data_IF_162046626179
#
_entry.id   IF_162046626179
#
_cell.length_a   1.000
_cell.length_b   1.000
_cell.length_c   1.000
_cell.angle_alpha   90.00
_cell.angle_beta   90.00
_cell.angle_gamma   90.00
#
_symmetry.space_group_name_H-M   'P 1'
#
loop_
_entity.id
_entity.type
_entity.pdbx_description
1 polymer ?
#
# COMPACT_ATOMS: atom_id res chain seq x y z
N UNK A 1 -16.12 18.08 7.25
CA UNK A 1 -14.94 18.70 6.66
C UNK A 1 -14.84 18.09 4.83
N UNK A 2 -14.63 19.18 3.86
CA UNK A 2 -14.58 19.03 2.83
C UNK A 2 -13.23 17.79 1.99
N UNK A 3 -13.86 16.44 2.01
CA UNK A 3 -12.57 15.79 2.15
C UNK A 3 -11.63 15.94 0.72
N UNK A 4 -11.77 17.09 -0.06
CA UNK A 4 -10.63 17.53 -1.00
C UNK A 4 -9.32 18.45 -0.27
N UNK A 5 -9.67 18.85 0.91
CA UNK A 5 -9.08 19.67 1.43
C UNK A 5 -7.90 18.88 2.95
N UNK A 6 -8.56 17.31 3.32
CA UNK A 6 -7.93 16.52 4.00
C UNK A 6 -7.16 15.85 2.90
N UNK A 7 -7.58 15.35 1.74
CA UNK A 7 -6.74 14.81 0.94
C UNK A 7 -5.09 15.44 0.66
N UNK A 8 -5.42 16.88 0.20
CA UNK A 8 -4.13 17.52 -0.49
C UNK A 8 -3.32 17.69 1.24
N UNK A 9 -4.26 18.30 2.16
CA UNK A 9 -3.41 18.11 3.50
C UNK A 9 -2.75 17.01 4.02
N UNK A 10 -3.46 15.87 3.74
CA UNK A 10 -2.73 14.53 3.57
C UNK A 10 -1.15 14.24 2.97
N UNK A 11 -1.76 14.95 1.76
CA UNK A 11 -0.60 14.80 0.56
C UNK A 11 0.68 15.47 0.92
N UNK A 12 0.76 16.66 1.50
CA UNK A 12 1.57 17.41 1.95
C UNK A 12 2.32 16.81 2.88
N UNK A 13 1.75 16.18 3.66
CA UNK A 13 2.51 15.27 5.02
C UNK A 13 3.12 14.43 4.34
N UNK A 14 2.82 13.93 3.22
CA UNK A 14 3.67 12.48 2.64
C UNK A 14 5.09 13.11 2.24
N UNK A 15 5.85 12.20 1.51
CA UNK A 15 7.04 12.09 0.67
C UNK A 15 7.38 13.20 -0.09
N UNK A 16 8.12 13.96 -0.65
CA UNK A 16 8.09 15.37 -1.26
C UNK A 16 7.99 14.50 -2.96
N UNK A 17 8.78 13.88 -3.18
CA UNK A 17 9.29 12.73 -4.35
C UNK A 17 8.33 12.06 -4.54
N UNK A 18 6.83 12.06 -4.31
CA UNK A 18 5.75 11.15 -4.08
C UNK A 18 4.61 12.18 -4.42
N UNK A 19 4.46 13.68 -4.62
CA UNK A 19 3.44 14.37 -4.43
C UNK A 19 2.97 14.30 -5.61
N UNK A 20 3.43 14.15 -6.88
CA UNK A 20 3.03 13.99 -8.52
C UNK A 20 2.61 12.98 -8.38
N UNK A 21 2.63 11.82 -7.86
CA UNK A 21 2.31 10.61 -8.30
C UNK A 21 1.06 10.21 -7.56
N UNK A 22 -0.23 10.87 -6.63
CA UNK A 22 -1.17 11.10 -6.55
C UNK A 22 -2.41 11.41 -7.45
N UNK A 23 -3.70 11.64 -6.78
CA UNK A 23 -4.46 11.74 -7.69
C UNK A 23 -4.74 13.05 -8.15
N UNK A 24 -4.91 13.56 -9.10
CA UNK A 24 -5.00 14.94 -9.50
C UNK A 24 -6.63 15.40 -9.34
N UNK A 25 -7.17 15.36 -7.69
CA UNK A 25 -8.45 14.82 -7.47
C UNK A 25 -9.19 16.63 -7.68
N UNK A 26 -8.63 17.78 -7.76
CA UNK A 26 -9.13 18.98 -7.94
C UNK A 26 -9.64 19.16 -9.60
N UNK A 27 -8.77 18.38 -10.17
CA UNK A 27 -8.89 18.68 -11.62
C UNK A 27 -10.45 17.72 -11.97
N UNK A 28 -10.20 16.49 -11.87
CA UNK A 28 -10.70 15.23 -11.92
C UNK A 28 -12.79 16.20 -11.40
N UNK A 29 -12.45 16.71 -10.08
CA UNK A 29 -13.76 17.34 -9.46
C UNK A 29 -14.18 18.60 -10.33
N UNK A 30 -13.38 19.20 -11.18
CA UNK A 30 -13.11 20.19 -12.26
C UNK A 30 -14.31 19.66 -13.44
N UNK A 31 -13.86 18.28 -14.29
CA UNK A 31 -14.66 18.04 -14.89
C UNK A 31 -15.86 17.17 -15.07
N UNK A 32 -15.78 16.51 -13.76
CA UNK A 32 -17.06 16.09 -12.92
C UNK A 32 -18.35 17.17 -13.28
N UNK A 33 -17.77 18.33 -12.49
CA UNK A 33 -18.81 19.20 -12.84
C UNK A 33 -19.50 19.85 -13.90
N UNK A 34 -18.42 19.87 -15.30
CA UNK A 34 -18.57 19.91 -16.28
C UNK A 34 -19.35 19.55 -17.26
N UNK A 35 -19.65 18.01 -17.07
CA UNK A 35 -20.22 16.78 -17.23
C UNK A 35 -21.97 17.30 -17.69
N UNK A 36 -22.33 17.09 -18.41
CA UNK A 36 -23.84 17.57 -18.77
C UNK A 36 -24.81 16.39 -18.95
N UNK A 37 -25.92 16.65 -18.48
CA UNK A 37 -26.92 15.17 -18.67
C UNK A 37 -26.95 14.46 -20.14
N UNK A 38 -27.11 15.12 -20.88
CA UNK A 38 -26.65 14.52 -22.00
C UNK A 38 -25.25 13.53 -22.41
N UNK A 39 -23.88 13.64 -21.40
CA UNK A 39 -22.87 13.03 -21.50
C UNK A 39 -22.18 14.17 -22.10
N UNK A 40 -22.05 14.95 -22.49
CA UNK A 40 -21.16 15.89 -23.05
C UNK A 40 -19.89 16.03 -22.12
N UNK A 41 -18.99 16.20 -22.52
CA UNK A 41 -17.48 16.20 -21.60
C UNK A 41 -17.00 15.20 -20.86
N UNK A 42 -17.80 14.09 -21.11
CA UNK A 42 -17.91 13.00 -20.01
C UNK A 42 -16.27 12.27 -20.56
N UNK A 43 -15.78 12.28 -21.42
CA UNK A 43 -14.96 11.70 -21.99
C UNK A 43 -13.69 12.39 -21.72
N UNK A 44 -13.98 13.46 -21.50
CA UNK A 44 -12.70 14.14 -21.17
C UNK A 44 -11.96 13.52 -19.49
N UNK A 45 -12.82 13.57 -18.39
CA UNK A 45 -12.89 12.77 -17.20
C UNK A 45 -12.50 11.64 -17.23
N UNK A 46 -13.29 10.40 -18.23
CA UNK A 46 -12.90 9.14 -18.11
C UNK A 46 -11.42 9.49 -18.75
N UNK A 47 -10.83 9.94 -19.71
CA UNK A 47 -9.21 10.24 -20.60
C UNK A 47 -8.86 10.37 -18.94
N UNK A 48 -8.79 11.54 -18.00
CA UNK A 48 -7.98 11.76 -17.15
C UNK A 48 -7.71 10.79 -15.97
N UNK A 49 -9.08 9.91 -15.82
CA UNK A 49 -9.22 9.33 -14.90
C UNK A 49 -8.29 7.82 -14.90
N UNK A 50 -8.56 7.47 -16.26
CA UNK A 50 -7.84 6.04 -17.17
C UNK A 50 -6.23 7.04 -16.78
N UNK A 51 -5.95 7.73 -17.08
CA UNK A 51 -4.29 8.45 -17.46
C UNK A 51 -3.87 8.44 -15.68
N UNK A 52 -4.78 8.87 -15.07
CA UNK A 52 -4.26 8.52 -13.33
C UNK A 52 -4.11 7.40 -12.63
N UNK A 53 -4.74 6.59 -13.13
CA UNK A 53 -5.27 5.01 -12.78
C UNK A 53 -3.76 4.23 -13.38
N UNK A 54 -3.79 4.51 -14.88
CA UNK A 54 -2.31 4.09 -15.24
C UNK A 54 -0.46 4.71 -14.56
N UNK A 55 -1.01 5.87 -14.32
CA UNK A 55 -0.24 6.59 -13.46
C UNK A 55 0.70 5.99 -11.87
N UNK A 56 -0.61 4.95 -11.59
CA UNK A 56 -0.74 4.48 -10.26
C UNK A 56 -0.10 3.07 -10.61
N UNK A 57 -0.15 2.95 -11.32
CA UNK A 57 0.23 1.05 -12.15
C UNK A 57 1.89 1.44 -11.73
N UNK A 58 2.26 2.24 -12.72
CA UNK A 58 3.32 2.77 -13.26
C UNK A 58 4.17 2.93 -11.78
N UNK A 59 4.00 3.71 -10.76
CA UNK A 59 4.43 4.17 -9.50
C UNK A 59 4.61 2.82 -8.22
N UNK A 60 3.34 2.33 -8.54
CA UNK A 60 3.03 0.92 -7.54
C UNK A 60 4.41 -0.22 -8.22
N UNK A 61 4.02 -0.84 -9.19
CA UNK A 61 5.15 -1.57 -9.74
C UNK A 61 6.65 -1.02 -9.49
N UNK A 62 6.96 0.44 -9.87
CA UNK A 62 8.03 0.61 -9.46
C UNK A 62 9.06 0.63 -8.96
N UNK A 63 8.44 0.83 -7.31
CA UNK A 63 8.13 0.56 -6.06
C UNK A 63 8.25 -1.01 -5.47
N UNK A 64 7.44 -1.74 -5.86
CA UNK A 64 7.30 -3.41 -5.84
C UNK A 64 8.52 -3.90 -5.87
N UNK A 65 9.27 -3.39 -7.66
CA UNK A 65 10.27 -3.73 -7.68
C UNK A 65 11.67 -3.41 -6.59
N UNK A 66 11.92 -1.93 -6.62
CA UNK A 66 12.48 -1.62 -5.50
C UNK A 66 12.47 -2.08 -4.20
N UNK A 67 11.00 -2.27 -3.59
CA UNK A 67 10.91 -3.47 -2.48
C UNK A 67 11.43 -4.84 -2.45
N UNK A 68 11.83 -5.59 -3.58
CA UNK A 68 11.58 -6.84 -3.96
C UNK A 68 13.31 -6.58 -3.91
N UNK A 69 14.48 -5.69 -4.55
CA UNK A 69 15.73 -5.51 -4.67
C UNK A 69 16.04 -5.54 -2.99
N UNK A 70 15.66 -4.80 -2.79
CA UNK A 70 16.13 -4.65 -1.19
C UNK A 70 15.71 -5.60 -0.29
N UNK A 71 14.39 -6.61 -0.30
CA UNK A 71 14.60 -7.91 -0.08
C UNK A 71 15.31 -8.87 -0.06
N UNK A 72 16.02 -8.88 -1.17
CA UNK A 72 17.34 -9.59 -1.77
C UNK A 72 18.62 -9.22 -0.88
N UNK A 73 18.93 -8.04 -1.12
CA UNK A 73 19.58 -7.35 -0.44
C UNK A 73 20.10 -8.20 1.09
N UNK A 74 18.54 -7.83 2.00
CA UNK A 74 18.49 -8.20 3.09
C UNK A 74 19.26 -9.80 3.41
N UNK A 75 17.94 -10.53 2.61
CA UNK A 75 18.16 -12.01 2.63
C UNK A 75 19.21 -12.75 2.39
N UNK A 76 20.00 -11.98 1.31
CA UNK A 76 21.79 -12.22 0.86
C UNK A 76 22.64 -11.97 2.29
N UNK A 77 22.18 -10.22 2.80
CA UNK A 77 23.55 -10.06 3.97
C UNK A 77 22.97 -11.11 5.32
N UNK A 78 21.69 -11.57 5.42
CA UNK A 78 21.79 -11.87 6.65
C UNK A 78 21.97 -13.64 6.31
N UNK A 79 22.02 -14.16 5.09
CA UNK A 79 22.46 -15.76 4.99
C UNK A 79 24.38 -15.77 4.96
N UNK A 80 25.01 -14.65 4.69
CA UNK A 80 26.28 -14.24 4.51
C UNK A 80 26.87 -14.06 6.11
N UNK A 81 26.13 -13.36 7.45
CA UNK A 81 26.36 -13.74 8.45
C UNK A 81 26.60 -14.56 9.09
N UNK A 82 25.33 -15.32 8.84
CA UNK A 82 25.35 -17.00 9.69
C UNK A 82 25.98 -17.96 9.45
N UNK A 83 26.43 -17.81 7.62
CA UNK A 83 27.71 -18.57 7.26
C UNK A 83 28.92 -18.29 8.06
N UNK A 84 29.27 -16.88 8.14
CA UNK A 84 30.43 -16.40 8.85
C UNK A 84 30.48 -16.60 10.80
N UNK A 85 29.31 -16.40 11.19
CA UNK A 85 29.03 -17.11 12.91
C UNK A 85 29.55 -18.23 13.02
N UNK A 86 29.48 -19.20 12.11
CA UNK A 86 30.40 -20.42 12.63
C UNK A 86 31.72 -20.40 12.79
N UNK A 87 32.43 -19.21 12.41
CA UNK A 87 34.09 -19.04 12.75
C UNK A 87 34.51 -18.06 14.07
N UNK A 88 33.89 -16.90 14.14
CA UNK A 88 33.95 -16.21 15.23
C UNK A 88 32.74 -14.90 15.81
N UNK A 89 32.63 -15.41 16.74
CA UNK A 89 31.32 -14.75 17.42
C UNK A 89 31.68 -13.25 17.73
N UNK A 90 31.16 -12.50 16.76
CA UNK A 90 31.04 -11.21 16.76
C UNK A 90 29.23 -10.16 16.95
N UNK A 91 29.47 -9.94 18.19
CA UNK A 91 28.05 -9.05 18.40
C UNK A 91 27.63 -8.16 17.69
N UNK A 92 28.56 -7.49 16.77
CA UNK A 92 28.53 -6.34 16.17
C UNK A 92 27.13 -6.67 14.63
N UNK A 93 26.99 -7.88 14.79
CA UNK A 93 26.02 -8.07 13.44
C UNK A 93 24.83 -8.04 13.60
N UNK A 94 23.97 -8.00 15.07
CA UNK A 94 22.73 -7.85 15.28
C UNK A 94 21.64 -6.36 15.35
N UNK A 95 22.82 -5.32 15.36
CA UNK A 95 22.11 -3.83 15.32
C UNK A 95 21.97 -3.78 13.97
N UNK A 96 23.01 -4.15 13.29
CA UNK A 96 22.51 -3.95 11.75
C UNK A 96 21.57 -4.72 11.14
N UNK A 97 21.35 -5.67 11.60
CA UNK A 97 20.25 -6.61 10.59
C UNK A 97 18.83 -5.59 11.29
N UNK A 98 18.51 -4.98 12.81
CA UNK A 98 17.66 -4.76 13.19
C UNK A 98 17.20 -3.33 12.65
N UNK A 99 18.50 -2.82 12.59
CA UNK A 99 18.19 -1.43 11.45
C UNK A 99 17.94 -1.62 9.93
N UNK A 100 18.33 -2.44 9.17
CA UNK A 100 17.70 -3.15 7.52
C UNK A 100 16.40 -3.29 8.19
N UNK A 101 16.35 -4.07 9.22
CA UNK A 101 14.47 -4.65 8.84
C UNK A 101 13.80 -3.38 9.18
N UNK A 102 14.33 -2.46 10.41
CA UNK A 102 13.23 -0.96 10.03
C UNK A 102 13.12 -0.39 9.24
N UNK A 103 14.34 -0.47 8.06
CA UNK A 103 14.11 0.16 6.88
C UNK A 103 13.10 0.09 5.92
N UNK A 104 12.89 -1.64 6.07
CA UNK A 104 11.90 -2.33 5.35
C UNK A 104 10.98 -2.23 5.68
N UNK A 105 10.71 -2.53 6.76
CA UNK A 105 9.12 -2.14 7.58
C UNK A 105 8.81 -0.74 7.45
N UNK A 106 9.84 0.42 7.40
CA UNK A 106 9.28 1.64 7.03
C UNK A 106 8.72 2.05 6.06
N UNK A 107 9.85 1.13 4.99
CA UNK A 107 9.42 0.88 3.52
C UNK A 107 7.95 0.44 3.25
N UNK A 108 7.93 -0.60 3.68
CA UNK A 108 6.38 -1.07 3.26
C UNK A 108 5.26 -0.32 3.68
N UNK A 109 5.35 0.17 4.82
CA UNK A 109 4.20 0.81 5.53
C UNK A 109 3.75 2.24 4.84
N UNK A 110 5.25 2.93 4.43
CA UNK A 110 4.91 4.14 3.18
C UNK A 110 4.66 3.98 2.21
N UNK A 111 4.99 2.60 1.49
CA UNK A 111 4.52 2.26 0.10
C UNK A 111 2.78 1.97 0.39
N UNK A 112 2.44 1.23 1.33
CA UNK A 112 1.06 0.55 1.52
C UNK A 112 0.20 1.95 1.99
N UNK A 113 1.24 2.93 3.09
CA UNK A 113 0.62 4.02 3.01
C UNK A 113 -0.50 4.91 2.26
N UNK A 114 0.51 4.96 0.77
CA UNK A 114 -0.08 6.02 0.16
C UNK A 114 -0.86 5.11 -1.11
N UNK A 115 -0.78 4.35 -0.99
CA UNK A 115 -1.67 3.37 -2.33
C UNK A 115 -3.13 2.97 -1.64
N UNK A 116 -3.13 3.65 -0.04
CA UNK A 116 -4.59 3.23 0.57
C UNK A 116 -4.61 4.85 0.29
N UNK A 117 -4.08 5.89 0.17
CA UNK A 117 -4.39 7.24 -0.18
C UNK A 117 -4.91 7.51 -1.39
N UNK A 118 -4.66 6.67 -2.29
CA UNK A 118 -5.03 6.55 -3.69
C UNK A 118 -5.79 6.06 -4.23
N UNK A 119 -6.18 4.90 -3.65
CA UNK A 119 -7.13 4.18 -3.45
C UNK A 119 -8.77 5.13 -2.95
N UNK A 120 -8.21 5.66 -1.63
CA UNK A 120 -9.45 6.00 -1.27
C UNK A 120 -9.75 7.80 -2.07
N UNK A 121 -8.72 8.05 -2.50
CA UNK A 121 -8.89 9.46 -3.71
C UNK A 121 -9.91 9.00 -4.77
N UNK A 122 -9.42 8.02 -5.24
CA UNK A 122 -10.12 7.19 -6.31
C UNK A 122 -11.51 6.68 -5.99
N UNK A 123 -11.92 6.17 -4.84
CA UNK A 123 -13.26 5.55 -4.54
C UNK A 123 -14.29 6.94 -4.49
N UNK A 124 -13.25 8.28 -3.80
CA UNK A 124 -14.45 9.54 -4.01
C UNK A 124 -14.49 10.33 -5.24
N UNK A 125 -13.61 10.03 -5.56
CA UNK A 125 -13.99 10.38 -6.88
C UNK A 125 -14.91 9.60 -7.97
N UNK A 126 -15.33 8.54 -8.24
CA UNK A 126 -16.00 7.68 -8.21
C UNK A 126 -17.66 7.83 -7.76
N UNK A 127 -17.12 7.98 -6.67
CA UNK A 127 -18.39 8.14 -5.81
C UNK A 127 -19.24 9.60 -6.23
N UNK A 128 -18.23 10.42 -6.68
CA UNK A 128 -18.57 12.18 -6.76
C UNK A 128 -19.31 11.73 -8.65
N UNK A 129 -18.65 11.21 -9.43
CA UNK A 129 -19.55 11.16 -10.78
C UNK A 129 -20.94 10.42 -10.77
N UNK A 130 -20.76 9.30 -10.01
CA UNK A 130 -21.80 8.52 -9.73
C UNK A 130 -23.07 9.30 -9.26
N UNK A 131 -22.75 9.94 -8.62
CA UNK A 131 -23.86 11.23 -8.42
C UNK A 131 -23.92 12.22 -9.03
N UNK A 132 -23.21 12.49 -9.69
CA UNK A 132 -23.56 13.61 -10.93
C UNK A 132 -24.38 12.55 -12.14
N UNK A 133 -24.31 11.38 -12.21
CA UNK A 133 -24.98 11.26 -13.94
C UNK A 133 -25.74 10.30 -12.92
N UNK A 134 -26.77 10.27 -11.61
CA UNK A 134 -27.47 9.53 -11.33
C UNK A 134 -27.47 8.04 -11.27
N UNK A 135 -26.46 7.55 -11.46
CA UNK A 135 -25.84 6.02 -11.13
C UNK A 135 -26.09 5.56 -12.20
N UNK A 136 -26.89 5.47 -13.10
CA UNK A 136 -27.08 5.13 -14.53
C UNK A 136 -26.28 4.90 -15.43
N UNK A 137 -24.79 5.88 -15.23
CA UNK A 137 -23.89 5.45 -16.02
C UNK A 137 -23.11 4.58 -15.46
N UNK A 138 -23.44 3.75 -14.71
CA UNK A 138 -22.66 3.25 -13.58
C UNK A 138 -21.23 2.44 -14.49
N UNK A 139 -19.58 2.67 -14.73
CA UNK A 139 -18.64 2.64 -15.42
C UNK A 139 -18.40 0.73 -15.23
N UNK A 140 -18.64 -0.01 -16.25
CA UNK A 140 -18.24 -1.09 -16.57
C UNK A 140 -16.66 -1.18 -16.03
N UNK A 141 -15.77 0.01 -16.26
CA UNK A 141 -14.69 0.54 -15.43
C UNK A 141 -14.15 0.24 -14.44
N UNK A 142 -15.22 0.19 -13.27
CA UNK A 142 -15.51 -0.13 -12.12
C UNK A 142 -15.05 -1.68 -11.51
N UNK A 143 -15.26 -2.36 -12.23
CA UNK A 143 -15.10 -3.77 -12.33
C UNK A 143 -13.48 -3.85 -12.92
N UNK A 144 -13.10 -3.21 -14.05
CA UNK A 144 -11.73 -3.47 -14.40
C UNK A 144 -10.91 -2.44 -13.19
N UNK A 145 -11.20 -1.92 -12.58
CA UNK A 145 -10.47 -0.53 -11.80
C UNK A 145 -9.79 -2.45 -10.47
N UNK A 146 -10.82 -2.61 -10.50
CA UNK A 146 -10.51 -4.26 -9.15
C UNK A 146 -9.24 -5.22 -9.81
N UNK A 147 -9.17 -5.22 -11.03
CA UNK A 147 -8.52 -6.47 -11.55
C UNK A 147 -7.06 -5.46 -11.62
N UNK A 148 -6.70 -4.06 -11.58
CA UNK A 148 -5.28 -3.74 -11.45
C UNK A 148 -4.44 -3.88 -10.48
N UNK A 149 -2.83 -3.67 -10.74
CA UNK A 149 -1.78 -4.07 -10.12
C UNK A 149 -1.76 -3.33 -8.54
N UNK A 150 -2.52 -2.01 -8.48
CA UNK A 150 -2.45 -1.28 -7.25
C UNK A 150 -3.41 -1.49 -6.74
N UNK A 151 -4.02 -2.81 -6.44
CA UNK A 151 -5.23 -2.90 -5.58
C UNK A 151 -4.72 -4.46 -4.97
N UNK A 152 -3.69 -5.22 -5.97
CA UNK A 152 -3.08 -7.02 -5.59
C UNK A 152 -2.15 -6.73 -4.18
N UNK A 153 -2.68 -7.12 -3.32
CA UNK A 153 -1.77 -6.41 -1.94
C UNK A 153 -1.13 -8.27 -1.39
N UNK A 154 -1.67 -9.43 -2.02
CA UNK A 154 -1.01 -11.03 -2.23
C UNK A 154 0.53 -10.55 -1.97
N UNK A 155 1.37 -9.99 -2.60
CA UNK A 155 2.44 -9.85 -2.84
C UNK A 155 3.44 -9.30 -2.13
N UNK A 156 2.36 -8.05 -1.49
CA UNK A 156 3.38 -7.21 -0.10
C UNK A 156 2.88 -8.31 1.22
N UNK A 157 2.02 -8.68 1.20
CA UNK A 157 1.80 -9.82 2.34
C UNK A 157 2.71 -11.08 2.58
N UNK A 158 3.11 -11.59 0.72
CA UNK A 158 4.00 -12.73 1.48
C UNK A 158 5.26 -11.97 1.54
N UNK A 159 5.58 -10.94 0.90
CA UNK A 159 6.82 -10.52 1.34
C UNK A 159 6.96 -10.44 2.64
N UNK A 160 5.98 -9.56 3.46
CA UNK A 160 5.93 -9.48 4.49
C UNK A 160 6.02 -10.31 5.71
N UNK A 161 5.42 -11.16 5.54
CA UNK A 161 5.26 -12.60 5.86
C UNK A 161 6.86 -13.31 6.11
N UNK A 162 7.21 -13.14 4.59
CA UNK A 162 8.68 -13.34 4.61
C UNK A 162 9.99 -12.63 5.70
N UNK A 163 9.58 -11.58 5.17
CA UNK A 163 10.25 -10.67 6.33
C UNK A 163 10.43 -11.20 7.46
N UNK A 164 9.55 -11.59 8.03
CA UNK A 164 9.30 -12.15 9.11
C UNK A 164 9.44 -13.23 9.62
N UNK A 165 9.40 -14.01 8.80
CA UNK A 165 10.29 -15.43 9.03
C UNK A 165 11.70 -15.39 9.00
N UNK A 166 12.41 -14.09 7.93
CA UNK A 166 13.90 -14.03 7.83
C UNK A 166 14.39 -13.39 9.48
N UNK A 167 13.47 -12.76 10.43
CA UNK A 167 14.00 -12.27 11.23
C UNK A 167 13.80 -13.61 12.57
N UNK A 168 12.59 -14.41 12.59
CA UNK A 168 12.51 -15.18 13.27
C UNK A 168 13.98 -16.65 13.20
N UNK A 169 14.49 -16.92 12.04
CA UNK A 169 15.11 -17.54 11.99
C UNK A 169 16.75 -16.83 12.20
N UNK A 170 17.08 -15.22 12.21
CA UNK A 170 18.20 -14.79 12.61
C UNK A 170 18.13 -14.54 14.12
N UNK A 171 17.45 -14.56 14.67
CA UNK A 171 16.87 -14.84 16.31
C UNK A 171 16.93 -16.05 16.78
N UNK A 172 16.75 -16.97 16.49
CA UNK A 172 16.65 -18.09 16.83
C UNK A 172 18.28 -18.89 16.77
N UNK A 173 18.83 -18.34 15.04
CA UNK A 173 20.28 -18.54 14.87
C UNK A 173 21.26 -17.78 15.78
N UNK A 174 20.34 -16.74 16.61
CA UNK A 174 21.28 -15.97 17.69
C UNK A 174 21.35 -16.86 19.11
N UNK A 175 19.70 -17.28 19.46
CA UNK A 175 19.68 -17.85 20.52
C UNK A 175 19.98 -19.26 21.04
N UNK A 176 20.65 -19.81 20.19
CA UNK A 176 21.60 -21.18 19.93
C UNK A 176 22.50 -21.10 20.28
N UNK A 177 23.06 -19.91 19.96
CA UNK A 177 24.52 -19.46 20.11
C UNK A 177 24.56 -18.97 21.87
N UNK A 178 23.40 -18.55 22.62
CA UNK A 178 23.71 -17.05 23.84
C UNK A 178 22.82 -18.06 24.31
N UNK A 179 22.80 -19.88 24.63
CA UNK A 179 22.05 -20.30 25.99
C UNK A 179 22.85 -20.50 27.31
N UNK A 180 23.77 -19.38 27.37
CA UNK A 180 24.23 -19.03 28.79
C UNK A 180 24.01 -17.89 29.11
N UNK A 181 23.04 -16.78 28.85
CA UNK A 181 22.92 -15.84 29.55
C UNK A 181 21.10 -15.02 28.77
N UNK A 182 20.23 -15.11 29.91
CA UNK A 182 19.05 -14.54 29.21
C UNK A 182 19.15 -12.90 29.33
N UNK A 183 18.47 -12.48 28.41
CA UNK A 183 17.70 -11.35 27.80
C UNK A 183 17.40 -10.83 26.97
N UNK A 184 15.88 -10.52 26.66
CA UNK A 184 15.45 -9.26 25.96
C UNK A 184 14.64 -10.14 24.66
N UNK A 185 13.72 -10.56 24.56
CA UNK A 185 12.64 -11.16 23.68
C UNK A 185 12.10 -9.65 22.83
N UNK A 186 12.54 -10.14 21.60
CA UNK A 186 11.86 -9.23 20.73
C UNK A 186 10.39 -10.00 20.23
N UNK A 187 9.32 -8.96 20.92
CA UNK A 187 8.13 -8.75 20.80
C UNK A 187 7.38 -8.34 19.23
N UNK A 188 8.08 -7.91 18.59
CA UNK A 188 7.88 -7.65 17.49
C UNK A 188 6.83 -8.93 15.94
N UNK A 189 7.01 -9.38 16.36
CA UNK A 189 6.37 -11.19 15.59
C UNK A 189 4.77 -10.55 15.41
N UNK A 190 4.93 -10.48 14.05
CA UNK A 190 3.00 -10.57 13.68
C UNK A 190 2.95 -8.52 13.80
N UNK A 191 3.49 -7.96 14.16
CA UNK A 191 2.99 -6.22 14.39
C UNK A 191 3.12 -5.76 12.35
N UNK A 192 4.21 -6.28 11.68
CA UNK A 192 3.68 -6.39 10.00
C UNK A 192 2.38 -6.61 10.15
N UNK A 193 2.10 -8.00 10.01
CA UNK A 193 1.42 -9.16 9.50
C UNK A 193 -0.17 -8.01 9.88
N UNK A 194 -0.30 -7.83 11.30
CA UNK A 194 -0.91 -6.70 11.74
C UNK A 194 -1.58 -5.34 11.27
N UNK A 195 0.07 -4.43 11.16
CA UNK A 195 -0.31 -3.66 10.12
C UNK A 195 -0.83 -3.70 9.17
N UNK A 196 -0.40 -4.56 8.36
CA UNK A 196 -0.61 -5.23 6.62
C UNK A 196 -2.18 -5.69 6.93
N UNK A 197 -2.51 -6.59 8.01
CA UNK A 197 -3.81 -6.28 7.61
C UNK A 197 -4.51 -5.80 7.69
N UNK A 198 -4.08 -4.81 8.92
CA UNK A 198 -5.61 -3.75 9.07
C UNK A 198 -5.73 -2.26 8.08
N UNK A 199 -4.19 -2.32 7.00
CA UNK A 199 -4.70 -1.79 5.84
C UNK A 199 -5.49 -2.30 5.02
N UNK A 200 -5.34 -3.15 4.60
CA UNK A 200 -6.07 -4.30 3.80
C UNK A 200 -7.67 -4.26 4.23
N UNK A 201 -7.88 -4.54 5.37
CA UNK A 201 -9.12 -4.83 5.84
C UNK A 201 -9.68 -3.23 5.79
N UNK A 202 -8.65 -2.34 5.66
CA UNK A 202 -9.44 -0.93 5.45
C UNK A 202 -9.82 -0.69 4.14
N UNK A 203 -9.14 -1.06 3.12
CA UNK A 203 -9.01 -1.39 1.79
C UNK A 203 -10.77 -2.28 1.38
N UNK A 204 -10.66 -3.38 2.01
CA UNK A 204 -11.89 -4.31 1.67
C UNK A 204 -12.89 -3.25 2.52
N UNK A 205 -13.12 -2.80 3.18
CA UNK A 205 -13.92 -2.14 3.95
C UNK A 205 -14.52 -1.07 2.65
N UNK A 206 -13.40 -0.07 2.66
CA UNK A 206 -13.97 0.70 1.13
C UNK A 206 -14.40 0.57 0.27
N UNK A 207 -14.04 -1.00 -0.44
CA UNK A 207 -14.41 -2.10 -1.31
C UNK A 207 -15.89 -2.46 -0.81
N UNK A 208 -16.65 -3.12 0.18
CA UNK A 208 -17.52 -3.87 0.46
C UNK A 208 -18.30 -2.52 0.28
N UNK A 209 -18.42 -1.82 0.74
CA UNK A 209 -19.49 -0.53 0.83
C UNK A 209 -20.01 -0.28 -0.49
N UNK A 210 -19.53 -0.63 -0.81
CA UNK A 210 -19.99 -0.59 -3.03
C UNK A 210 -21.22 -1.66 -3.42
N UNK A 211 -21.27 -2.86 -2.63
CA UNK A 211 -22.03 -3.84 -2.36
C UNK A 211 -23.86 -3.59 -2.00
N UNK A 212 -23.22 -2.86 -0.42
CA UNK A 212 -24.44 -2.84 0.46
C UNK A 212 -25.31 -1.82 -0.46
N UNK A 213 -25.23 -0.91 -0.57
CA UNK A 213 -26.13 0.00 -1.73
C UNK A 213 -27.03 -0.61 -2.49
N UNK A 214 -27.02 -1.86 -3.22
CA UNK A 214 -28.03 -2.29 -3.49
C UNK A 214 -29.03 -2.85 -3.09
N UNK A 215 -29.52 -2.87 -1.84
CA UNK A 215 -30.42 -3.79 -1.23
C UNK A 215 -31.48 -2.74 -0.13
N UNK A 216 -32.10 -1.61 -0.87
CA UNK A 216 -33.09 -1.24 -0.29
C UNK A 216 -33.77 0.12 -1.15
N UNK A 217 -34.41 -0.51 -2.15
CA UNK A 217 -34.69 0.45 -3.50
C UNK A 217 -35.47 -0.62 -4.05
N UNK A 218 -36.76 -1.59 -3.44
CA UNK A 218 -37.58 -2.74 -4.20
C UNK A 218 -38.18 -2.88 -3.38
N UNK A 219 -39.76 -2.17 -2.90
CA UNK A 219 -40.53 -2.43 -2.36
C UNK A 219 -41.91 -0.85 -2.31
#
# INVERSE_FOLDING_TARGET
MKFAKIYIDDIKEKQPGWRDKFLSYKELKRLIRLIHDDGSEEAEFICLLNNEIDKFNDFFIEKEEEFIIRYKELEQNIKRAISLRGTNGSHSSETDYMEMMNTLTKYIVDLHGEMVLNFEGLVKILKKYDRKTGGLRRLPFLQKILEHPFLSTDLISELVRECENIIDEAYQAGEAAERVNAKAVFDGKGSLERIVEALLKKQENMMIVKEGTTSMQNE
#
